data_IF_078242801951
#
_entry.id   IF_078242801951
#
_cell.length_a   1.000
_cell.length_b   1.000
_cell.length_c   1.000
_cell.angle_alpha   90.00
_cell.angle_beta   90.00
_cell.angle_gamma   90.00
#
_symmetry.space_group_name_H-M   'P 1'
#
loop_
_entity.id
_entity.type
_entity.pdbx_description
1 polymer ?
#
# COMPACT_ATOMS: atom_id res chain seq x y z
N UNK A 1 22.51 -12.35 63.07
CA UNK A 1 23.57 -12.27 62.78
C UNK A 1 23.59 -11.71 61.10
N UNK A 2 23.92 -10.60 60.21
CA UNK A 2 24.33 -9.97 59.22
C UNK A 2 25.45 -11.05 58.61
N UNK A 3 25.27 -12.04 57.61
CA UNK A 3 25.94 -12.58 56.72
C UNK A 3 26.96 -11.12 56.18
N UNK A 4 28.86 -10.90 56.63
CA UNK A 4 28.87 -10.24 55.97
C UNK A 4 29.07 -9.90 53.91
N UNK A 5 29.00 -8.98 53.56
CA UNK A 5 29.01 -8.85 52.12
C UNK A 5 29.69 -9.73 51.32
N UNK A 6 29.56 -10.74 51.08
CA UNK A 6 31.15 -11.34 49.96
C UNK A 6 31.28 -10.91 49.18
N UNK A 7 31.05 -9.54 48.73
CA UNK A 7 31.34 -8.24 47.35
C UNK A 7 32.44 -7.20 48.14
N UNK A 8 32.15 -7.04 49.05
CA UNK A 8 33.17 -6.28 49.74
C UNK A 8 34.44 -7.21 50.10
N UNK A 9 34.02 -8.66 50.79
CA UNK A 9 35.28 -9.58 51.05
C UNK A 9 35.97 -9.84 49.95
N UNK A 10 35.59 -9.84 48.55
CA UNK A 10 36.35 -9.67 47.62
C UNK A 10 36.98 -8.70 46.97
N UNK A 11 36.24 -8.06 47.25
CA UNK A 11 37.22 -6.38 47.43
C UNK A 11 38.24 -5.77 47.91
N UNK A 12 38.00 -6.63 49.12
CA UNK A 12 39.06 -6.33 49.83
C UNK A 12 40.29 -7.21 49.27
N UNK A 13 40.48 -8.25 49.01
CA UNK A 13 41.52 -9.60 48.55
C UNK A 13 41.64 -8.75 47.26
N UNK A 14 40.87 -8.40 46.43
CA UNK A 14 41.85 -7.58 45.10
C UNK A 14 42.58 -6.72 45.33
N UNK A 15 42.22 -6.04 46.95
CA UNK A 15 42.92 -4.41 46.69
C UNK A 15 44.50 -5.18 47.85
N UNK A 16 44.23 -6.39 48.48
CA UNK A 16 45.09 -7.04 49.05
C UNK A 16 46.60 -7.47 48.05
N UNK A 17 45.76 -8.17 47.01
CA UNK A 17 46.67 -8.88 46.08
C UNK A 17 47.36 -7.25 45.25
N UNK A 18 46.15 -6.65 44.90
CA UNK A 18 47.24 -5.33 44.48
C UNK A 18 48.36 -4.91 45.14
N UNK A 19 48.06 -4.33 46.47
CA UNK A 19 49.35 -3.96 47.16
C UNK A 19 50.25 -4.79 46.91
N UNK A 20 50.29 -6.43 47.12
CA UNK A 20 51.87 -6.86 47.51
C UNK A 20 51.98 -7.19 46.26
N UNK A 21 51.32 -7.01 44.63
CA UNK A 21 51.71 -7.27 43.45
C UNK A 21 53.14 -5.76 43.35
N UNK A 22 52.21 -4.45 43.72
CA UNK A 22 52.91 -3.52 43.32
C UNK A 22 54.49 -3.44 44.19
N UNK A 23 54.49 -3.81 45.70
CA UNK A 23 55.02 -3.86 46.58
C UNK A 23 56.70 -5.01 45.66
N UNK A 24 56.20 -6.15 45.55
CA UNK A 24 57.39 -6.87 45.12
C UNK A 24 57.74 -6.28 43.05
N UNK A 25 56.95 -5.76 42.51
CA UNK A 25 56.93 -4.87 40.98
C UNK A 25 57.96 -3.85 41.30
N UNK A 26 57.90 -3.09 42.95
CA UNK A 26 59.06 -2.14 42.88
C UNK A 26 60.13 -2.50 43.65
N UNK A 27 60.46 -3.63 44.11
CA UNK A 27 61.23 -4.67 44.28
C UNK A 27 62.60 -5.11 43.39
N UNK A 28 61.91 -5.09 41.79
CA UNK A 28 62.14 -5.49 40.97
C UNK A 28 62.04 -7.14 41.01
N UNK A 29 60.97 -7.16 41.56
CA UNK A 29 60.58 -8.86 41.88
C UNK A 29 59.11 -9.19 40.76
N UNK A 30 59.25 -10.63 40.59
CA UNK A 30 58.23 -11.16 39.85
C UNK A 30 56.85 -10.91 40.10
N UNK A 31 55.77 -10.50 39.93
CA UNK A 31 54.45 -10.12 41.00
C UNK A 31 53.90 -11.30 41.66
N UNK A 32 54.02 -12.48 40.51
CA UNK A 32 53.63 -13.71 41.38
C UNK A 32 53.79 -14.54 42.00
N UNK A 33 55.66 -15.10 42.22
CA UNK A 33 56.06 -15.45 42.92
C UNK A 33 56.56 -14.88 44.13
N UNK A 34 57.22 -13.83 44.09
CA UNK A 34 58.19 -12.87 44.81
C UNK A 34 59.58 -13.03 44.85
N UNK A 35 59.82 -13.82 44.08
CA UNK A 35 61.33 -14.88 44.56
C UNK A 35 62.49 -14.20 43.15
N UNK A 36 62.24 -14.18 42.35
CA UNK A 36 62.74 -13.72 41.18
C UNK A 36 62.67 -12.49 40.55
N UNK A 37 63.51 -11.74 39.94
CA UNK A 37 63.39 -10.88 38.71
C UNK A 37 62.44 -11.52 37.41
N UNK A 38 61.83 -10.68 36.84
CA UNK A 38 60.81 -11.34 35.97
C UNK A 38 61.93 -11.17 34.46
N UNK A 39 62.00 -11.96 33.47
CA UNK A 39 62.61 -12.52 32.65
C UNK A 39 62.25 -10.94 31.56
N UNK A 40 63.59 -10.62 30.55
CA UNK A 40 63.92 -9.53 29.64
C UNK A 40 62.48 -9.69 29.17
N UNK A 41 61.89 -8.24 28.44
CA UNK A 41 61.04 -8.23 28.17
C UNK A 41 59.28 -8.94 28.57
N UNK A 42 58.95 -9.38 30.10
CA UNK A 42 57.98 -10.18 30.14
C UNK A 42 57.95 -9.59 31.58
N UNK A 43 56.55 -10.24 32.26
CA UNK A 43 56.02 -9.22 33.66
C UNK A 43 56.00 -10.56 34.80
N UNK A 44 56.99 -11.66 34.13
CA UNK A 44 56.55 -12.50 34.94
C UNK A 44 58.59 -13.60 34.85
N UNK A 45 58.89 -14.12 35.98
CA UNK A 45 60.14 -14.88 35.93
C UNK A 45 59.68 -16.00 34.76
N UNK A 46 60.64 -16.67 34.33
CA UNK A 46 60.75 -17.87 33.46
C UNK A 46 59.77 -18.78 34.27
N UNK A 47 59.56 -19.41 35.13
CA UNK A 47 59.11 -20.70 35.89
C UNK A 47 57.60 -20.39 35.81
N UNK A 48 57.30 -18.93 36.08
CA UNK A 48 55.93 -18.44 36.59
C UNK A 48 55.01 -18.12 35.14
N UNK A 49 55.68 -17.97 34.28
CA UNK A 49 55.28 -18.16 32.61
C UNK A 49 55.39 -19.49 32.10
N UNK A 50 56.25 -20.02 32.19
CA UNK A 50 55.88 -21.55 31.79
C UNK A 50 54.80 -22.09 32.61
N UNK A 51 54.74 -22.12 33.78
CA UNK A 51 53.19 -22.57 34.89
C UNK A 51 52.18 -22.02 34.38
N UNK A 52 51.96 -20.66 34.02
CA UNK A 52 50.90 -20.08 33.19
C UNK A 52 51.18 -20.60 31.62
N UNK A 53 51.71 -21.13 30.90
CA UNK A 53 51.36 -21.68 29.94
C UNK A 53 50.74 -22.49 29.92
N UNK A 54 51.40 -23.22 30.66
CA UNK A 54 51.17 -25.04 31.09
C UNK A 54 49.80 -25.05 31.62
N UNK A 55 49.21 -24.23 32.06
CA UNK A 55 48.16 -24.21 32.62
C UNK A 55 46.80 -23.75 31.83
N UNK A 56 47.38 -22.59 30.35
CA UNK A 56 46.59 -22.56 29.67
C UNK A 56 46.57 -23.43 28.38
N UNK A 57 47.49 -24.22 27.84
CA UNK A 57 47.68 -25.01 26.84
C UNK A 57 46.79 -26.18 28.03
N UNK A 58 46.63 -26.82 29.06
CA UNK A 58 46.08 -27.90 29.47
C UNK A 58 44.17 -27.24 29.61
N UNK A 59 44.15 -25.95 29.93
CA UNK A 59 42.38 -25.99 29.55
C UNK A 59 42.40 -26.41 28.26
N UNK A 60 42.96 -25.31 26.82
CA UNK A 60 42.76 -25.88 25.70
C UNK A 60 42.34 -27.05 25.85
N UNK A 61 43.39 -28.02 25.53
CA UNK A 61 42.96 -29.25 25.47
C UNK A 61 42.13 -29.87 26.04
N UNK A 62 41.86 -29.24 27.42
CA UNK A 62 40.54 -29.94 27.84
C UNK A 62 39.34 -29.39 27.16
N UNK A 63 39.38 -28.25 26.62
CA UNK A 63 38.14 -27.49 25.66
C UNK A 63 37.89 -28.27 24.78
N UNK A 64 39.03 -28.65 23.99
CA UNK A 64 39.02 -29.29 22.91
C UNK A 64 38.75 -30.88 22.80
N UNK A 65 39.05 -31.85 23.88
CA UNK A 65 38.49 -32.92 24.22
C UNK A 65 36.74 -33.12 24.29
N UNK A 66 36.21 -31.51 25.32
CA UNK A 66 35.10 -31.09 25.64
C UNK A 66 34.20 -31.06 24.01
N UNK A 67 34.96 -30.60 22.98
CA UNK A 67 34.33 -30.19 21.48
C UNK A 67 33.54 -28.70 21.86
N UNK A 68 34.31 -27.94 23.28
CA UNK A 68 33.74 -26.79 23.27
C UNK A 68 34.67 -25.73 22.95
N UNK A 69 34.35 -24.60 22.17
CA UNK A 69 35.02 -23.71 21.53
C UNK A 69 35.94 -22.92 22.70
N UNK A 70 37.34 -21.83 22.28
CA UNK A 70 38.03 -21.77 23.03
C UNK A 70 37.31 -20.12 23.74
N UNK A 71 36.44 -19.51 23.13
CA UNK A 71 35.63 -18.64 23.15
C UNK A 71 33.84 -18.85 22.76
N UNK A 72 32.98 -18.33 23.08
CA UNK A 72 31.72 -18.16 22.85
C UNK A 72 31.65 -17.59 21.20
N UNK A 73 31.64 -18.21 20.09
CA UNK A 73 31.53 -18.08 18.75
C UNK A 73 30.54 -16.59 18.53
N UNK A 74 29.51 -16.63 19.12
CA UNK A 74 28.37 -15.05 19.06
C UNK A 74 28.58 -14.46 19.70
N UNK A 75 29.40 -14.27 20.72
CA UNK A 75 29.96 -13.29 21.84
C UNK A 75 31.35 -12.65 20.49
N UNK A 76 32.37 -14.06 20.01
CA UNK A 76 33.11 -13.33 19.37
C UNK A 76 32.48 -12.35 17.93
N UNK A 77 32.00 -13.09 17.33
CA UNK A 77 30.93 -12.46 16.07
C UNK A 77 30.50 -10.88 16.66
N UNK A 78 29.80 -10.91 17.80
CA UNK A 78 29.55 -9.66 18.51
C UNK A 78 30.65 -8.23 18.91
N UNK A 79 31.58 -8.71 19.04
CA UNK A 79 33.10 -7.82 19.35
C UNK A 79 33.59 -7.82 18.33
N UNK A 80 33.42 -8.24 17.25
CA UNK A 80 34.33 -7.58 15.95
C UNK A 80 33.19 -7.17 15.12
N UNK A 81 31.86 -7.24 15.25
CA UNK A 81 30.58 -6.50 14.25
C UNK A 81 31.07 -5.09 14.91
N UNK A 82 31.07 -5.00 16.49
CA UNK A 82 31.04 -3.73 16.94
C UNK A 82 32.29 -2.59 17.14
N UNK A 83 33.53 -3.80 17.13
CA UNK A 83 35.29 -3.18 16.98
C UNK A 83 34.67 -2.55 15.04
N UNK A 84 33.87 -3.35 14.35
CA UNK A 84 34.49 -2.99 12.95
C UNK A 84 33.25 -1.78 12.31
N UNK A 85 32.35 -1.80 12.96
CA UNK A 85 31.14 -0.52 13.87
C UNK A 85 32.32 0.30 14.15
N UNK A 86 32.31 0.75 15.15
CA UNK A 86 33.49 1.74 15.76
C UNK A 86 35.42 2.12 14.56
N UNK A 87 35.51 1.36 14.37
CA UNK A 87 36.56 1.83 13.29
C UNK A 87 36.12 1.98 11.74
N UNK A 88 34.44 1.99 11.29
CA UNK A 88 34.07 2.39 10.05
C UNK A 88 33.67 3.54 10.53
N UNK A 89 32.93 4.43 11.90
CA UNK A 89 32.84 5.42 11.94
C UNK A 89 34.24 6.03 12.46
N UNK A 90 35.02 5.94 13.14
CA UNK A 90 36.43 6.64 13.14
C UNK A 90 36.84 6.90 11.59
N UNK A 91 36.65 6.25 11.12
CA UNK A 91 37.33 6.28 9.24
C UNK A 91 36.39 7.33 8.38
N UNK A 92 34.67 7.22 9.07
CA UNK A 92 33.76 7.89 8.51
C UNK A 92 34.27 9.36 9.53
N UNK A 93 34.20 9.77 10.88
CA UNK A 93 34.72 10.91 10.92
C UNK A 93 36.30 11.52 10.60
N UNK A 94 37.29 10.79 9.85
CA UNK A 94 38.06 11.57 9.36
C UNK A 94 38.47 11.91 8.23
N UNK A 95 37.23 11.31 7.20
CA UNK A 95 36.92 12.23 5.94
C UNK A 95 37.49 10.51 4.91
N UNK A 96 38.02 9.74 6.26
CA UNK A 96 38.40 8.66 4.93
C UNK A 96 37.75 7.14 5.08
N UNK A 97 37.93 6.48 3.84
CA UNK A 97 37.44 5.38 3.01
C UNK A 97 36.95 4.48 4.11
N UNK A 98 35.91 4.40 4.18
CA UNK A 98 35.19 2.83 5.19
C UNK A 98 36.06 1.42 4.91
N UNK A 99 36.10 0.97 3.85
CA UNK A 99 36.61 0.29 3.42
C UNK A 99 38.32 0.01 3.59
N UNK A 100 38.81 0.75 2.70
CA UNK A 100 40.52 0.45 2.58
C UNK A 100 41.23 1.35 4.01
N UNK A 101 40.44 2.51 4.60
CA UNK A 101 41.35 3.61 5.31
C UNK A 101 42.15 4.19 5.22
N UNK A 102 42.70 4.32 3.57
CA UNK A 102 44.30 4.94 3.25
C UNK A 102 43.99 6.16 2.34
N UNK A 103 42.61 5.92 2.37
CA UNK A 103 42.53 7.05 1.16
C UNK A 103 41.25 8.37 1.46
N UNK A 104 41.24 9.10 1.38
CA UNK A 104 39.95 10.13 1.31
C UNK A 104 38.74 9.45 0.80
N UNK A 105 37.20 9.65 1.31
CA UNK A 105 36.17 9.02 0.87
C UNK A 105 35.73 9.91 -0.27
N UNK A 106 35.32 9.33 -1.49
CA UNK A 106 34.76 10.20 -2.69
C UNK A 106 33.45 11.20 -2.00
N UNK A 107 33.15 12.07 -2.72
CA UNK A 107 32.46 12.75 -2.01
C UNK A 107 31.11 12.37 -2.47
N UNK A 108 30.32 13.16 -1.25
CA UNK A 108 28.69 12.33 -0.86
C UNK A 108 29.53 10.66 -0.83
N UNK A 109 30.11 10.19 -0.83
CA UNK A 109 30.83 8.46 -0.67
C UNK A 109 31.26 8.30 0.49
N UNK A 110 31.22 6.79 1.05
CA UNK A 110 31.70 6.61 2.30
C UNK A 110 32.89 5.50 1.90
N UNK A 111 33.50 5.78 0.54
CA UNK A 111 34.23 4.81 -0.17
C UNK A 111 35.25 5.90 -0.86
N UNK A 112 36.62 5.62 -1.42
CA UNK A 112 37.25 6.30 -2.09
C UNK A 112 37.21 5.45 -3.54
N UNK A 113 37.19 6.15 -4.70
CA UNK A 113 37.30 5.73 -5.98
C UNK A 113 38.10 4.72 -6.60
N UNK A 114 39.22 4.42 -6.10
CA UNK A 114 39.58 3.26 -6.38
C UNK A 114 39.07 1.70 -5.80
N UNK A 115 38.54 2.07 -4.28
CA UNK A 115 37.72 1.09 -3.82
C UNK A 115 36.18 0.60 -4.64
N UNK A 116 35.42 2.21 -4.85
CA UNK A 116 34.43 2.16 -5.67
C UNK A 116 34.24 1.50 -7.22
N UNK A 117 35.61 1.59 -7.67
CA UNK A 117 35.76 0.91 -8.88
C UNK A 117 36.46 -0.61 -9.13
N UNK A 118 37.50 -0.67 -7.77
CA UNK A 118 37.44 -2.60 -7.44
C UNK A 118 35.73 -3.45 -7.28
N UNK A 119 34.90 -2.93 -6.70
CA UNK A 119 33.77 -3.12 -6.82
C UNK A 119 33.05 -3.07 -7.69
N UNK A 120 33.11 -2.29 -8.65
CA UNK A 120 32.19 -1.76 -9.72
C UNK A 120 32.83 -3.02 -10.44
N UNK A 121 33.86 -3.21 -10.80
CA UNK A 121 34.78 -4.28 -11.43
C UNK A 121 34.17 -5.52 -11.16
N UNK A 122 34.34 -5.70 -9.95
CA UNK A 122 33.39 -7.27 -9.62
C UNK A 122 32.35 -7.24 -9.78
N UNK A 123 31.23 -6.37 -9.63
CA UNK A 123 29.80 -6.49 -9.93
C UNK A 123 29.92 -7.02 -11.15
N UNK A 124 30.21 -6.13 -12.38
CA UNK A 124 30.36 -6.57 -13.76
C UNK A 124 31.07 -7.91 -13.90
N UNK A 125 32.06 -8.42 -13.59
CA UNK A 125 32.49 -10.04 -13.51
C UNK A 125 31.78 -10.58 -13.41
N UNK A 126 30.93 -10.60 -12.24
CA UNK A 126 29.87 -11.28 -11.48
C UNK A 126 28.53 -11.30 -12.10
N UNK A 127 28.63 -10.28 -12.83
CA UNK A 127 27.37 -10.00 -14.08
C UNK A 127 27.42 -10.66 -14.97
N UNK A 128 28.92 -10.72 -15.75
CA UNK A 128 29.56 -11.41 -17.06
C UNK A 128 29.45 -13.03 -16.72
N UNK A 129 29.91 -13.89 -14.89
CA UNK A 129 29.78 -14.62 -14.97
C UNK A 129 28.24 -15.20 -15.10
N UNK A 130 27.42 -14.30 -14.34
CA UNK A 130 26.33 -14.73 -14.43
C UNK A 130 25.32 -15.47 -15.76
N UNK A 131 25.40 -13.98 -16.65
CA UNK A 131 25.39 -14.09 -18.28
C UNK A 131 26.10 -15.01 -18.78
N UNK A 132 27.09 -15.71 -18.50
CA UNK A 132 27.58 -16.68 -19.30
C UNK A 132 27.02 -17.98 -18.61
N UNK A 133 26.50 -18.06 -17.33
CA UNK A 133 25.86 -19.40 -16.79
C UNK A 133 24.37 -19.55 -17.16
N UNK A 134 23.76 -18.41 -18.02
CA UNK A 134 23.03 -18.66 -18.13
C UNK A 134 21.55 -18.04 -17.16
N UNK A 135 21.85 -17.37 -16.40
CA UNK A 135 21.24 -16.97 -15.12
C UNK A 135 20.36 -15.53 -15.97
N UNK A 136 18.82 -15.25 -15.12
CA UNK A 136 18.21 -14.50 -15.65
C UNK A 136 18.93 -13.11 -14.72
N UNK A 137 18.90 -11.74 -15.44
CA UNK A 137 18.56 -10.79 -15.29
C UNK A 137 18.90 -10.03 -13.84
N UNK A 138 19.91 -10.30 -12.82
CA UNK A 138 19.18 -10.62 -10.92
C UNK A 138 20.09 -11.22 -10.28
N UNK A 139 20.53 -12.53 -10.88
CA UNK A 139 21.39 -13.42 -10.44
C UNK A 139 20.18 -15.08 -10.16
N UNK A 140 20.89 -15.93 -9.80
CA UNK A 140 20.18 -17.34 -9.64
C UNK A 140 19.27 -17.51 -9.07
N UNK A 141 18.04 -16.15 -8.56
CA UNK A 141 16.81 -16.40 -8.30
C UNK A 141 16.10 -15.57 -8.80
N UNK A 142 15.94 -14.64 -9.70
CA UNK A 142 15.35 -13.69 -10.61
C UNK A 142 13.89 -13.35 -9.93
N UNK A 143 13.35 -15.22 -9.93
CA UNK A 143 11.79 -15.08 -9.39
C UNK A 143 11.81 -14.87 -8.01
N UNK A 144 12.92 -15.30 -7.16
CA UNK A 144 12.40 -15.56 -5.41
C UNK A 144 12.73 -13.59 -5.14
N UNK A 145 13.78 -13.02 -6.58
CA UNK A 145 13.59 -11.66 -5.91
C UNK A 145 12.65 -10.71 -6.17
N UNK A 146 11.99 -11.00 -7.30
CA UNK A 146 10.57 -11.15 -8.43
C UNK A 146 9.71 -10.97 -7.00
N UNK A 147 9.43 -12.26 -6.33
CA UNK A 147 8.29 -12.38 -4.71
C UNK A 147 8.81 -11.41 -3.77
N UNK A 148 10.13 -11.41 -3.30
CA UNK A 148 10.36 -10.93 -2.35
C UNK A 148 9.26 -9.49 -2.70
N UNK A 149 10.46 -8.79 -3.56
CA UNK A 149 9.71 -7.32 -4.26
C UNK A 149 8.22 -7.49 -4.21
N UNK A 150 7.59 -7.86 -4.40
CA UNK A 150 6.08 -8.11 -4.38
C UNK A 150 5.69 -8.12 -3.31
N UNK A 151 6.13 -8.68 -2.02
CA UNK A 151 5.64 -9.01 -0.69
C UNK A 151 6.04 -7.70 -0.21
N UNK A 152 7.48 -7.22 -0.20
CA UNK A 152 8.12 -5.85 0.10
C UNK A 152 6.81 -4.75 -0.54
N UNK A 153 6.21 -4.83 -1.72
CA UNK A 153 5.51 -3.69 -2.23
C UNK A 153 4.65 -3.79 -1.54
N UNK A 154 3.82 -4.84 -1.22
CA UNK A 154 2.70 -5.20 -0.25
C UNK A 154 2.72 -4.71 0.85
N UNK A 155 3.51 -5.12 2.09
CA UNK A 155 3.13 -4.28 3.31
C UNK A 155 3.63 -2.95 3.37
N UNK A 156 4.50 -2.17 2.68
CA UNK A 156 4.37 -0.80 2.27
C UNK A 156 3.08 -0.36 1.54
N UNK A 157 2.39 -0.71 0.77
CA UNK A 157 0.79 -0.46 0.71
C UNK A 157 0.27 -0.32 1.94
N UNK A 158 0.09 -1.84 2.54
CA UNK A 158 -0.75 -1.77 3.32
C UNK A 158 -0.37 -1.46 4.88
N UNK A 159 1.08 -0.86 5.13
CA UNK A 159 1.53 0.40 6.39
C UNK A 159 0.74 1.58 5.86
N UNK A 160 0.95 2.17 4.74
CA UNK A 160 0.68 3.68 4.07
C UNK A 160 -1.60 3.20 3.97
N UNK A 161 -1.73 2.43 3.75
CA UNK A 161 -3.38 2.47 4.19
C UNK A 161 -3.66 2.23 5.28
N UNK A 162 -2.92 1.47 6.44
CA UNK A 162 -3.25 1.43 7.70
C UNK A 162 -3.28 3.28 8.22
N UNK A 163 -1.71 3.36 8.18
CA UNK A 163 -1.80 5.29 8.00
C UNK A 163 -2.35 6.19 7.94
N UNK A 164 -3.58 5.66 6.90
CA UNK A 164 -4.82 7.10 6.32
C UNK A 164 -4.03 7.65 5.18
N UNK A 165 -2.46 6.51 4.67
CA UNK A 165 -1.92 7.85 3.19
C UNK A 165 -2.19 7.05 2.18
N UNK A 166 -1.93 8.06 1.27
CA UNK A 166 -1.76 7.72 -0.36
C UNK A 166 -1.00 6.38 -0.68
N UNK A 167 -1.63 5.41 -1.28
CA UNK A 167 -0.55 4.03 -1.39
C UNK A 167 0.24 4.51 -2.12
N UNK A 168 0.50 5.49 -3.14
CA UNK A 168 1.74 5.60 -4.22
C UNK A 168 2.57 6.57 -3.52
N UNK A 169 2.23 7.77 -2.66
CA UNK A 169 3.15 8.36 -2.24
C UNK A 169 3.89 8.33 -0.85
N UNK A 170 2.88 7.89 0.02
CA UNK A 170 2.88 7.97 1.21
C UNK A 170 3.11 8.84 1.89
N UNK A 171 2.92 10.42 1.21
CA UNK A 171 2.96 11.44 1.85
C UNK A 171 1.73 12.39 2.40
N UNK A 172 0.20 12.41 1.70
CA UNK A 172 -0.78 12.53 1.78
C UNK A 172 -2.00 11.44 1.78
N UNK A 173 -2.92 12.44 2.70
CA UNK A 173 -4.41 11.46 2.66
C UNK A 173 -4.94 11.04 1.33
N UNK A 174 -5.30 9.71 0.92
CA UNK A 174 -5.91 9.53 -0.02
C UNK A 174 -7.38 10.35 -0.09
N UNK A 175 -8.12 10.41 -1.99
CA UNK A 175 -9.60 11.18 -1.80
C UNK A 175 -10.34 10.44 -1.14
N UNK A 176 -11.77 10.83 -0.39
CA UNK A 176 -12.91 9.91 -0.14
C UNK A 176 -12.89 8.74 -0.81
N UNK A 177 -13.02 7.51 -0.41
CA UNK A 177 -13.51 6.10 -0.86
C UNK A 177 -12.17 6.32 -2.40
N UNK A 178 -11.21 6.49 -1.66
CA UNK A 178 -9.99 6.09 -2.69
C UNK A 178 -8.34 5.45 -1.83
N UNK A 179 -7.64 5.35 -2.49
CA UNK A 179 -6.33 4.90 -1.78
C UNK A 179 -5.26 6.15 -2.56
N UNK A 180 -5.60 6.77 -3.34
CA UNK A 180 -3.90 7.75 -3.71
C UNK A 180 -4.70 9.21 -3.51
N UNK A 181 -4.14 9.86 -3.28
CA UNK A 181 -4.82 11.40 -3.25
C UNK A 181 -4.58 12.06 -4.29
N UNK A 182 -5.02 12.85 -4.24
CA UNK A 182 -5.16 14.02 -5.69
C UNK A 182 -3.99 14.16 -6.63
N UNK A 183 -2.88 14.89 -6.15
CA UNK A 183 -2.26 14.64 -7.20
C UNK A 183 -1.34 13.46 -7.65
N UNK A 184 -1.47 12.51 -7.04
CA UNK A 184 -0.94 11.48 -7.67
C UNK A 184 -2.46 10.35 -8.15
N UNK A 185 -3.24 10.73 -8.58
CA UNK A 185 -4.21 10.67 -9.32
C UNK A 185 -4.45 11.63 -10.14
N UNK A 186 -4.32 12.74 -10.62
CA UNK A 186 -4.09 13.58 -11.47
C UNK A 186 -2.64 12.74 -12.36
N UNK A 187 -1.50 13.11 -11.92
CA UNK A 187 -0.64 12.46 -12.55
C UNK A 187 -0.71 11.34 -13.04
N UNK A 188 -1.59 10.18 -12.60
CA UNK A 188 -1.49 8.99 -13.30
C UNK A 188 -2.55 9.11 -14.83
N UNK A 189 -3.83 10.07 -14.24
CA UNK A 189 -4.63 10.11 -15.09
C UNK A 189 -3.91 10.72 -16.33
N UNK A 190 -2.89 12.02 -16.66
CA UNK A 190 -2.71 12.63 -17.01
C UNK A 190 -1.51 11.63 -17.92
N UNK A 191 -0.78 10.75 -17.41
CA UNK A 191 0.20 9.77 -17.82
C UNK A 191 -0.93 9.05 -18.51
N UNK A 192 -2.20 8.42 -18.28
CA UNK A 192 -3.00 7.44 -19.11
C UNK A 192 -3.13 8.17 -20.47
N UNK A 193 -4.02 9.30 -20.11
CA UNK A 193 -4.38 10.42 -21.22
C UNK A 193 -3.05 10.07 -22.35
N UNK A 194 -1.58 10.54 -21.84
CA UNK A 194 -0.97 10.71 -22.83
C UNK A 194 -0.37 9.56 -23.58
N UNK A 195 -0.23 8.55 -22.88
CA UNK A 195 -0.01 7.22 -23.72
C UNK A 195 -1.37 7.01 -24.20
N UNK A 196 -2.21 7.13 -23.89
CA UNK A 196 -3.70 6.62 -24.92
C UNK A 196 -4.06 7.44 -25.97
N UNK A 197 -3.85 8.97 -26.46
CA UNK A 197 -2.67 9.89 -27.27
C UNK A 197 -1.69 9.16 -27.99
N UNK A 198 -0.72 8.87 -28.01
CA UNK A 198 0.15 8.54 -28.34
C UNK A 198 -0.08 7.28 -29.22
N UNK A 199 -0.62 6.56 -28.50
CA UNK A 199 -1.02 5.16 -29.23
C UNK A 199 -1.76 5.32 -30.34
N UNK A 200 -2.94 6.40 -30.10
CA UNK A 200 -4.24 6.55 -30.93
C UNK A 200 -2.83 7.23 -32.19
N UNK A 201 -2.00 7.86 -32.27
CA UNK A 201 -1.60 8.83 -33.21
C UNK A 201 -0.34 7.87 -33.29
N UNK A 202 0.31 7.01 -33.46
CA UNK A 202 0.59 5.79 -33.55
C UNK A 202 0.02 4.59 -34.44
N UNK A 203 -1.18 5.04 -34.46
CA UNK A 203 -1.95 3.83 -35.34
C UNK A 203 -1.90 2.39 -34.72
N UNK A 204 -1.43 2.10 -33.02
CA UNK A 204 -1.81 1.48 -32.30
C UNK A 204 -2.56 1.47 -31.18
N UNK A 205 -2.93 -0.16 -30.75
CA UNK A 205 -4.27 -0.50 -29.99
C UNK A 205 -3.99 -0.15 -28.47
N UNK A 206 -4.78 0.55 -28.15
CA UNK A 206 -4.92 1.36 -26.18
C UNK A 206 -4.71 0.34 -25.60
N UNK A 207 -4.71 -0.98 -25.99
CA UNK A 207 -4.96 -1.88 -24.74
C UNK A 207 -3.13 -2.55 -25.38
N UNK A 208 -3.26 -3.64 -26.17
CA UNK A 208 -1.86 -4.24 -26.48
C UNK A 208 -0.50 -3.68 -27.04
N UNK A 209 -1.45 -2.59 -28.05
CA UNK A 209 0.13 -1.54 -28.40
C UNK A 209 0.42 -2.42 -29.44
N UNK A 210 -0.40 -3.40 -30.23
CA UNK A 210 -0.28 -4.00 -31.84
C UNK A 210 -1.23 -2.78 -32.52
N UNK A 211 -0.66 -2.58 -33.78
CA UNK A 211 -1.30 -1.95 -34.96
C UNK A 211 -3.03 -2.03 -34.99
N UNK A 212 -3.52 -0.64 -35.15
CA UNK A 212 -4.86 -0.94 -35.51
C UNK A 212 -5.32 -1.26 -36.92
N UNK A 213 -6.68 -2.24 -37.17
CA UNK A 213 -7.58 -2.07 -37.77
C UNK A 213 -8.63 -1.03 -38.53
N UNK A 214 -8.63 -0.39 -39.24
CA UNK A 214 -9.69 0.43 -40.12
C UNK A 214 -10.19 1.61 -38.63
N UNK A 215 -8.90 2.27 -38.16
CA UNK A 215 -9.47 3.53 -37.72
C UNK A 215 -9.80 3.55 -36.12
N UNK A 216 -10.05 2.05 -36.02
CA UNK A 216 -10.45 1.36 -34.41
C UNK A 216 -9.68 2.21 -32.93
N UNK A 217 -10.04 2.02 -31.99
CA UNK A 217 -8.96 2.53 -30.76
C UNK A 217 -8.57 1.40 -30.33
N UNK A 218 -8.41 -0.12 -30.92
CA UNK A 218 -7.97 -1.58 -30.80
C UNK A 218 -8.31 -2.54 -31.58
N UNK A 219 -7.22 -2.94 -31.69
CA UNK A 219 -6.59 -4.30 -32.79
C UNK A 219 -7.98 -5.23 -32.33
N UNK A 220 -7.98 -5.97 -33.59
CA UNK A 220 -9.42 -6.97 -33.76
C UNK A 220 -9.43 -7.81 -32.75
N UNK A 221 -8.08 -8.87 -32.25
CA UNK A 221 -7.80 -9.46 -31.18
C UNK A 221 -8.36 -8.75 -29.98
N UNK A 222 -8.54 -7.62 -29.60
CA UNK A 222 -8.57 -6.67 -28.34
C UNK A 222 -10.06 -6.42 -28.41
N UNK A 223 -10.40 -5.94 -29.73
CA UNK A 223 -12.04 -6.05 -29.77
C UNK A 223 -13.00 -7.02 -29.66
N UNK A 224 -12.25 -8.32 -30.42
CA UNK A 224 -13.33 -9.60 -30.31
C UNK A 224 -13.29 -9.77 -28.64
N UNK A 225 -11.72 -9.69 -28.02
CA UNK A 225 -11.73 -10.32 -26.19
C UNK A 225 -12.77 -9.48 -25.71
N UNK A 226 -13.23 -7.80 -26.00
CA UNK A 226 -13.78 -7.21 -25.41
C UNK A 226 -15.15 -7.50 -25.25
N UNK A 227 -15.74 -7.86 -26.48
CA UNK A 227 -16.97 -8.13 -27.13
C UNK A 227 -17.21 -9.61 -26.49
N UNK A 228 -16.27 -10.59 -26.51
CA UNK A 228 -16.60 -11.67 -25.62
C UNK A 228 -17.19 -11.67 -24.09
N UNK A 229 -16.30 -10.83 -23.87
CA UNK A 229 -16.09 -10.24 -22.09
C UNK A 229 -17.61 -9.53 -22.20
N UNK A 230 -18.18 -9.09 -23.27
CA UNK A 230 -19.59 -8.16 -23.10
C UNK A 230 -20.78 -8.77 -23.87
N UNK A 231 -20.63 -10.58 -23.07
CA UNK A 231 -22.09 -11.30 -24.05
C UNK A 231 -23.17 -10.52 -23.06
N UNK A 232 -23.70 -10.20 -23.75
CA UNK A 232 -25.37 -9.60 -22.90
C UNK A 232 -26.39 -10.98 -22.37
N UNK A 233 -25.80 -12.02 -23.41
CA UNK A 233 -26.45 -13.12 -22.67
C UNK A 233 -25.77 -13.67 -21.36
N UNK A 234 -24.79 -13.99 -21.08
CA UNK A 234 -23.62 -14.47 -20.14
C UNK A 234 -24.19 -13.28 -18.86
N UNK A 235 -23.95 -11.90 -19.30
CA UNK A 235 -24.36 -11.06 -17.81
C UNK A 235 -25.48 -11.32 -17.73
N UNK A 236 -26.79 -11.58 -18.47
CA UNK A 236 -28.26 -11.51 -18.29
C UNK A 236 -28.46 -12.93 -17.49
N UNK A 237 -27.57 -13.99 -18.02
CA UNK A 237 -27.72 -15.06 -17.41
C UNK A 237 -26.94 -15.31 -15.76
N UNK A 238 -26.20 -14.75 -15.59
CA UNK A 238 -25.84 -14.11 -13.87
C UNK A 238 -26.35 -13.33 -13.70
N UNK A 239 -27.33 -12.62 -14.28
CA UNK A 239 -28.25 -11.65 -13.87
C UNK A 239 -29.24 -12.49 -12.87
N UNK A 240 -29.63 -13.41 -13.83
CA UNK A 240 -31.09 -14.36 -13.58
C UNK A 240 -30.35 -15.07 -12.59
N UNK A 241 -29.72 -15.87 -12.35
CA UNK A 241 -28.80 -16.61 -11.70
C UNK A 241 -28.88 -16.08 -10.13
N UNK A 242 -28.24 -15.07 -10.01
CA UNK A 242 -28.24 -14.18 -8.75
C UNK A 242 -29.30 -13.63 -8.54
N UNK A 243 -30.63 -13.55 -9.39
CA UNK A 243 -31.86 -13.25 -9.16
C UNK A 243 -32.74 -14.18 -8.16
N UNK A 244 -32.62 -15.48 -8.63
CA UNK A 244 -32.97 -16.82 -8.45
C UNK A 244 -32.74 -17.18 -6.88
N UNK A 245 -31.11 -17.00 -6.92
CA UNK A 245 -30.12 -17.16 -5.88
C UNK A 245 -30.86 -16.40 -4.40
N UNK A 246 -31.17 -15.00 -4.78
CA UNK A 246 -31.26 -14.14 -3.55
C UNK A 246 -33.01 -14.49 -3.39
N UNK A 247 -33.62 -14.92 -4.63
CA UNK A 247 -35.19 -15.17 -4.12
C UNK A 247 -35.49 -16.16 -3.36
N UNK A 248 -34.57 -17.20 -3.45
CA UNK A 248 -34.63 -18.57 -2.77
C UNK A 248 -34.12 -18.36 -1.09
N UNK A 249 -33.10 -17.49 -1.36
CA UNK A 249 -32.53 -16.94 0.66
C UNK A 249 -33.34 -16.11 0.82
N UNK A 250 -34.50 -15.86 0.33
CA UNK A 250 -35.64 -14.41 0.89
C UNK A 250 -34.46 -13.30 0.75
N UNK A 251 -33.61 -12.83 0.22
CA UNK A 251 -33.14 -11.69 0.33
C UNK A 251 -33.67 -10.80 -1.14
N UNK A 252 -33.16 -9.84 -1.07
CA UNK A 252 -33.39 -8.41 -1.70
C UNK A 252 -32.68 -8.57 -2.54
N UNK A 253 -33.25 -8.65 -4.42
CA UNK A 253 -32.54 -8.51 -5.37
C UNK A 253 -31.55 -7.12 -5.51
N UNK A 254 -31.99 -6.34 -4.88
CA UNK A 254 -30.84 -5.24 -5.43
C UNK A 254 -29.64 -5.68 -4.03
N UNK A 255 -29.99 -4.91 -3.19
CA UNK A 255 -28.61 -4.82 -1.79
C UNK A 255 -28.84 -6.09 -1.37
N UNK A 256 -29.14 -7.07 -1.32
CA UNK A 256 -28.85 -8.50 -0.68
C UNK A 256 -29.50 -8.66 0.52
N UNK A 257 -30.29 -7.25 0.98
CA UNK A 257 -30.93 -7.36 2.32
C UNK A 257 -32.03 -8.42 2.63
N UNK A 258 -32.42 -9.00 4.05
CA UNK A 258 -33.78 -9.59 4.13
C UNK A 258 -35.23 -8.84 3.61
N UNK A 259 -35.69 -10.03 3.18
CA UNK A 259 -36.88 -9.03 2.38
C UNK A 259 -38.37 -9.57 2.46
N UNK A 260 -38.18 -10.53 3.33
CA UNK A 260 -39.58 -11.07 4.10
C UNK A 260 -39.98 -11.79 2.92
N UNK A 261 -39.43 -12.46 1.69
CA UNK A 261 -40.47 -13.20 0.50
C UNK A 261 -40.76 -11.97 -0.42
N UNK A 262 -40.51 -10.94 -0.54
CA UNK A 262 -40.74 -9.94 -0.93
C UNK A 262 -39.86 -9.81 -2.10
N UNK A 263 -39.93 -9.04 -3.73
CA UNK A 263 -38.19 -9.13 -4.43
C UNK A 263 -37.42 -7.96 -4.03
N UNK A 264 -37.55 -7.01 -3.04
CA UNK A 264 -36.83 -5.84 -2.50
C UNK A 264 -37.40 -5.85 -1.06
N UNK A 265 -36.35 -4.93 -0.67
CA UNK A 265 -36.62 -4.59 1.08
C UNK A 265 -37.35 -3.30 0.57
N UNK A 266 -38.01 -2.78 1.95
CA UNK A 266 -38.54 -1.99 2.02
C UNK A 266 -38.35 -0.20 1.05
N UNK A 267 -37.24 -0.45 1.82
CA UNK A 267 -35.93 1.16 1.52
C UNK A 267 -35.34 0.90 -0.25
N UNK A 268 -35.15 -0.32 -1.13
CA UNK A 268 -34.88 -0.74 -2.23
C UNK A 268 -36.29 -0.84 -2.69
N UNK A 269 -37.13 -0.88 -2.52
CA UNK A 269 -38.37 -0.53 -3.08
C UNK A 269 -39.14 1.01 -3.27
N UNK A 270 -38.94 1.05 -2.29
CA UNK A 270 -39.32 2.94 -2.10
C UNK A 270 -38.00 3.72 -3.26
N UNK A 271 -36.92 3.31 -3.30
CA UNK A 271 -35.99 3.80 -3.90
C UNK A 271 -36.14 3.41 -5.27
N UNK A 272 -36.70 2.00 -5.74
CA UNK A 272 -37.28 1.97 -7.48
C UNK A 272 -38.84 2.68 -7.48
N UNK A 273 -39.28 2.97 -6.57
CA UNK A 273 -40.58 3.31 -6.84
C UNK A 273 -40.21 5.07 -7.50
N UNK A 274 -39.21 5.86 -6.46
CA UNK A 274 -38.95 7.24 -6.71
C UNK A 274 -38.32 7.38 -7.93
N UNK A 275 -37.61 6.24 -8.38
CA UNK A 275 -36.40 5.89 -9.56
C UNK A 275 -37.31 5.62 -10.82
N UNK A 276 -38.50 4.46 -10.67
CA UNK A 276 -39.45 4.54 -11.70
C UNK A 276 -39.87 5.94 -12.31
N UNK A 277 -40.52 5.90 -13.17
CA UNK A 277 -40.84 7.24 -14.13
C UNK A 277 -42.03 7.62 -13.70
N UNK A 278 -43.14 6.25 -13.17
CA UNK A 278 -44.00 6.64 -11.93
C UNK A 278 -44.12 8.24 -10.89
N UNK A 279 -42.88 8.07 -10.58
CA UNK A 279 -42.63 9.45 -9.62
C UNK A 279 -42.03 10.70 -10.64
N UNK A 280 -41.83 10.16 -12.05
CA UNK A 280 -41.54 11.67 -12.31
C UNK A 280 -43.07 12.73 -12.94
N UNK A 281 -44.07 12.58 -12.44
CA UNK A 281 -45.29 12.61 -12.50
C UNK A 281 -45.91 11.65 -13.69
N UNK A 282 -47.06 11.51 -13.00
CA UNK A 282 -47.82 11.55 -14.33
C UNK A 282 -47.68 12.64 -15.03
N UNK A 283 -47.60 13.02 -16.12
CA UNK A 283 -47.33 14.41 -16.40
C UNK A 283 -48.82 14.49 -16.49
N UNK A 284 -48.56 16.05 -15.30
CA UNK A 284 -49.72 16.66 -14.76
C UNK A 284 -49.81 17.61 -16.69
N UNK A 285 -50.50 17.04 -17.22
CA UNK A 285 -50.79 18.12 -18.56
C UNK A 285 -51.69 19.41 -17.82
N UNK A 286 -51.12 20.54 -18.04
CA UNK A 286 -52.13 21.47 -17.93
C UNK A 286 -53.87 21.68 -17.90
N UNK A 287 -54.47 22.07 -17.44
CA UNK A 287 -56.17 21.46 -17.54
C UNK A 287 -56.20 21.94 -18.84
N UNK A 288 -57.10 21.60 -19.91
CA UNK A 288 -57.27 22.28 -21.23
C UNK A 288 -59.09 22.63 -20.82
N UNK A 289 -59.72 23.82 -21.10
CA UNK A 289 -60.98 23.71 -21.02
C UNK A 289 -61.96 24.16 -22.44
N UNK A 290 -62.85 23.63 -21.65
CA UNK A 290 -63.86 23.59 -23.44
C UNK A 290 -65.38 24.07 -22.79
N UNK A 291 -65.70 25.34 -23.38
CA UNK A 291 -67.08 26.10 -23.39
C UNK A 291 -68.20 24.89 -24.37
N UNK A 292 -68.75 25.01 -23.70
CA UNK A 292 -70.31 24.42 -24.59
C UNK A 292 -71.34 24.90 -24.08
N UNK A 293 -72.24 25.31 -25.37
CA UNK A 293 -73.27 26.35 -25.55
C UNK A 293 -74.48 25.11 -25.13
N UNK A 294 -75.50 24.97 -24.22
CA UNK A 294 -76.24 24.01 -23.31
C UNK A 294 -77.51 24.45 -24.41
N UNK A 295 -77.89 25.04 -25.20
CA UNK A 295 -78.79 24.98 -26.27
C UNK A 295 -78.57 24.83 -27.65
N UNK A 296 -77.23 24.78 -28.17
CA UNK A 296 -77.35 24.52 -29.52
C UNK A 296 -76.19 23.40 -29.49
N UNK A 297 -75.31 23.22 -27.96
CA UNK A 297 -74.09 22.31 -28.25
C UNK A 297 -72.29 22.72 -29.00
N UNK A 298 -72.87 23.95 -29.27
CA UNK A 298 -71.44 24.33 -29.73
C UNK A 298 -70.57 24.53 -28.84
N UNK A 299 -69.46 23.99 -29.31
CA UNK A 299 -68.13 23.93 -28.47
C UNK A 299 -67.49 25.23 -28.75
N UNK A 300 -66.86 25.86 -27.74
CA UNK A 300 -65.31 26.53 -27.88
C UNK A 300 -64.13 26.68 -27.37
N UNK A 301 -63.25 26.19 -27.48
CA UNK A 301 -62.07 25.94 -26.95
C UNK A 301 -60.83 24.53 -28.26
N UNK A 302 -60.35 23.90 -27.77
CA UNK A 302 -59.55 23.90 -26.22
C UNK A 302 -58.97 25.34 -25.68
N UNK A 303 -59.03 25.63 -23.99
CA UNK A 303 -58.57 26.72 -23.57
C UNK A 303 -56.96 26.25 -22.46
N UNK A 304 -56.36 26.73 -22.71
CA UNK A 304 -54.92 26.85 -21.83
C UNK A 304 -55.19 27.16 -20.07
N UNK A 305 -56.33 27.98 -19.99
CA UNK A 305 -56.18 28.98 -18.88
C UNK A 305 -57.61 29.52 -18.51
N UNK A 306 -58.65 29.12 -16.91
CA UNK A 306 -59.73 30.09 -17.06
C UNK A 306 -59.61 31.33 -17.09
N UNK A 307 -58.78 32.22 -17.68
CA UNK A 307 -58.75 33.52 -18.40
C UNK A 307 -59.35 33.39 -19.90
N UNK A 308 -58.56 32.31 -20.39
CA UNK A 308 -58.86 33.13 -21.75
C UNK A 308 -60.48 31.77 -21.86
N UNK A 309 -61.26 31.19 -21.03
CA UNK A 309 -62.31 30.85 -21.20
C UNK A 309 -63.23 31.86 -20.65
N UNK A 310 -62.91 32.97 -19.95
CA UNK A 310 -63.31 34.01 -19.50
C UNK A 310 -63.58 35.22 -20.37
N UNK A 311 -62.59 35.54 -21.36
CA UNK A 311 -62.33 35.66 -22.40
C UNK A 311 -63.76 35.46 -23.67
N UNK A 312 -63.66 34.08 -23.37
CA UNK A 312 -64.50 33.59 -24.63
C UNK A 312 -65.75 33.80 -24.31
N UNK A 313 -66.40 33.79 -22.83
CA UNK A 313 -67.51 34.12 -22.87
C UNK A 313 -68.25 35.18 -22.71
N UNK A 314 -66.68 36.77 -22.48
CA UNK A 314 -67.10 38.10 -22.39
C UNK A 314 -67.08 38.49 -24.21
N UNK A 315 -66.34 38.04 -25.10
CA UNK A 315 -66.44 37.93 -26.65
C UNK A 315 -67.68 37.68 -27.22
N UNK A 316 -67.99 36.22 -26.81
CA UNK A 316 -69.33 35.44 -27.42
C UNK A 316 -70.47 36.19 -27.12
N UNK A 317 -70.33 36.83 -26.11
CA UNK A 317 -71.39 37.01 -25.15
C UNK A 317 -72.33 36.03 -24.44
N UNK A 318 -71.56 35.18 -24.40
CA UNK A 318 -71.89 33.88 -23.83
C UNK A 318 -72.69 34.03 -22.20
N UNK A 319 -73.73 33.87 -21.56
CA UNK A 319 -74.30 33.86 -20.48
C UNK A 319 -74.00 32.74 -19.71
N UNK A 320 -73.03 32.53 -18.41
CA UNK A 320 -72.69 31.97 -17.62
C UNK A 320 -73.94 30.91 -17.20
N UNK A 321 -75.35 30.96 -17.39
CA UNK A 321 -76.25 29.75 -17.20
C UNK A 321 -76.74 29.55 -18.21
N UNK A 322 -76.20 29.54 -19.51
CA UNK A 322 -76.21 28.84 -20.82
C UNK A 322 -74.99 28.17 -21.47
N UNK A 323 -73.98 28.00 -20.69
CA UNK A 323 -73.01 27.53 -20.79
C UNK A 323 -72.37 26.56 -19.94
N UNK A 324 -71.87 25.45 -20.23
CA UNK A 324 -71.22 24.43 -19.52
C UNK A 324 -69.79 24.61 -19.84
N UNK A 325 -68.45 24.33 -18.63
CA UNK A 325 -66.92 24.50 -18.85
C UNK A 325 -66.51 22.81 -18.66
N UNK A 326 -66.43 22.42 -19.24
CA UNK A 326 -65.41 21.33 -19.16
C UNK A 326 -64.26 21.46 -18.91
N UNK A 327 -63.83 20.77 -18.37
CA UNK A 327 -62.09 20.48 -18.06
C UNK A 327 -61.53 18.91 -17.98
N UNK A 328 -60.62 18.80 -19.01
CA UNK A 328 -59.65 18.03 -18.99
C UNK A 328 -58.65 17.31 -17.37
N UNK A 329 -59.41 18.28 -16.80
CA UNK A 329 -58.44 17.73 -15.38
C UNK A 329 -58.15 16.33 -14.96
N UNK A 330 -57.48 15.76 -15.12
CA UNK A 330 -57.28 14.67 -14.07
C UNK A 330 -58.25 14.95 -12.92
N UNK A 331 -59.01 13.60 -12.17
CA UNK A 331 -59.60 13.75 -10.79
C UNK A 331 -58.90 14.31 -9.80
N UNK A 332 -57.01 13.89 -9.86
CA UNK A 332 -56.84 13.88 -8.89
C UNK A 332 -55.87 15.19 -8.76
N UNK A 333 -56.02 15.95 -9.80
CA UNK A 333 -55.39 17.43 -9.71
C UNK A 333 -56.86 18.49 -9.33
N UNK A 334 -57.85 18.23 -8.81
CA UNK A 334 -59.20 18.70 -8.20
C UNK A 334 -58.92 18.62 -7.20
N UNK A 335 -58.71 17.36 -6.37
CA UNK A 335 -58.79 17.30 -5.20
C UNK A 335 -57.13 17.56 -4.55
N UNK A 336 -56.18 18.06 -5.12
CA UNK A 336 -55.19 18.97 -4.29
C UNK A 336 -55.26 19.92 -4.39
N UNK A 337 -55.88 20.81 -5.45
CA UNK A 337 -56.51 22.23 -5.35
C UNK A 337 -57.27 22.90 -4.12
N UNK A 338 -58.02 22.23 -3.32
CA UNK A 338 -58.56 22.66 -2.55
C UNK A 338 -58.06 22.63 -0.78
N UNK A 339 -56.76 22.61 -0.47
CA UNK A 339 -56.11 22.85 0.43
C UNK A 339 -55.29 24.11 0.43
#
# INVERSE_FOLDING_TARGET
>A
MAYADPEAGRAADRERFRKRTAARVAQGLCPRCGERPPAPERSLCGPCNDKRNAASRARDARLRAEGKPRRDPVREREYERERSRREAEARRAAGLCTRCGRQPAALGRSSCEPCLEKRRAADRARYAAGKAAGLPYGGANADAKRRAGRAKSRRRQKARKDAGLCIRCGKRPPVEGGTTCTPCRQKRQAAEQRNYAARRAAGCCTRCGEPVFEGLSRCRPCALADDAGRSPERKNARSRQRYAERRARGLCTACGAPSQGASRCPTCAEKSYHGSGYFRGIPVWDPRWTVIELDTGKEHGPFDSAADVALCLAFEKLDRDRVEVLSDASPMASLTAWG
#
